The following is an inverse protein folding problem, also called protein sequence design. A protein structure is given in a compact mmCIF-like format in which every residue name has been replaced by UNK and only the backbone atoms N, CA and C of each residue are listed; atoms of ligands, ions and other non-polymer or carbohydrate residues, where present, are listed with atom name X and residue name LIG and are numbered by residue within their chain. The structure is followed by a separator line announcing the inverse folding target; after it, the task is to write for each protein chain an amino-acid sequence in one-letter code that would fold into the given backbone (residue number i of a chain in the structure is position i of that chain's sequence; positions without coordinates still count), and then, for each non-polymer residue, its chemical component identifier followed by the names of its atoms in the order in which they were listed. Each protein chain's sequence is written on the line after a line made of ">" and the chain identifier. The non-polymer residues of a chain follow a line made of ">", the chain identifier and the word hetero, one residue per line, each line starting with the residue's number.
data_IF_849119683213
#
_entry.id   IF_849119683213
#
_cell.length_a   1.000
_cell.length_b   1.000
_cell.length_c   1.000
_cell.angle_alpha   90.00
_cell.angle_beta   90.00
_cell.angle_gamma   90.00
#
_symmetry.space_group_name_H-M   'P 1'
#
loop_
_entity.id
_entity.type
_entity.pdbx_description
1 polymer ?
#
# COMPACT_ATOMS: atom_id res chain seq x y z
N UNK A 1 -1.63 12.38 -0.68
CA UNK A 1 -2.68 13.55 -0.78
C UNK A 1 -2.99 13.93 -1.58
N UNK A 2 -2.86 14.33 -2.48
CA UNK A 2 -3.25 14.78 -3.81
C UNK A 2 -3.67 13.95 -4.75
N UNK A 3 -2.94 12.50 -4.94
CA UNK A 3 -3.77 11.34 -5.45
C UNK A 3 -4.84 10.90 -4.83
N UNK A 4 -4.88 10.72 -3.61
CA UNK A 4 -6.24 10.69 -2.98
C UNK A 4 -7.27 11.64 -3.46
N UNK A 5 -7.35 12.87 -2.97
CA UNK A 5 -8.13 13.76 -3.12
C UNK A 5 -8.39 13.47 -4.92
N UNK A 6 -7.79 13.37 -6.09
CA UNK A 6 -7.78 13.08 -7.63
C UNK A 6 -8.65 11.53 -7.51
N UNK A 7 -8.63 10.28 -6.84
CA UNK A 7 -9.35 9.38 -6.79
C UNK A 7 -10.70 9.87 -6.48
N UNK A 8 -10.96 10.87 -5.84
CA UNK A 8 -12.29 11.18 -4.75
C UNK A 8 -12.69 12.07 -5.96
N UNK A 9 -12.15 12.68 -6.77
CA UNK A 9 -13.08 13.63 -7.87
C UNK A 9 -13.43 12.73 -9.33
N UNK A 10 -12.44 11.53 -9.61
CA UNK A 10 -12.62 11.04 -10.65
C UNK A 10 -13.29 9.81 -10.15
N UNK A 11 -13.45 9.32 -8.86
CA UNK A 11 -13.94 8.28 -8.41
C UNK A 11 -15.78 7.96 -9.50
N UNK A 12 -16.38 7.93 -9.93
CA UNK A 12 -18.05 8.29 -10.61
C UNK A 12 -17.28 7.41 -11.74
N UNK A 13 -16.31 8.18 -12.89
CA UNK A 13 -16.11 7.76 -13.94
C UNK A 13 -15.16 6.80 -13.72
N UNK A 14 -14.49 6.89 -12.46
CA UNK A 14 -13.61 5.08 -12.25
C UNK A 14 -14.36 4.20 -12.05
N UNK A 15 -15.41 4.32 -11.67
CA UNK A 15 -16.04 3.10 -11.17
C UNK A 15 -16.95 2.38 -12.56
N UNK A 16 -17.69 3.51 -13.80
CA UNK A 16 -17.55 3.13 -15.11
C UNK A 16 -16.88 2.61 -15.55
N UNK A 17 -15.98 3.31 -15.96
CA UNK A 17 -14.58 2.43 -16.65
C UNK A 17 -14.25 1.28 -16.32
N UNK A 18 -14.32 0.87 -14.82
CA UNK A 18 -14.00 -0.36 -14.26
C UNK A 18 -15.18 -1.49 -14.66
N UNK A 19 -16.60 -0.62 -15.07
CA UNK A 19 -17.67 -1.40 -14.97
C UNK A 19 -18.37 -2.56 -13.61
N UNK A 20 -17.99 -1.88 -12.18
CA UNK A 20 -18.42 -2.94 -11.44
C UNK A 20 -19.76 -2.72 -10.93
N UNK A 21 -20.24 -3.77 -10.68
CA UNK A 21 -21.57 -4.15 -10.47
C UNK A 21 -22.46 -3.06 -9.39
N UNK A 22 -23.94 -2.59 -9.67
CA UNK A 22 -24.19 -1.72 -9.00
C UNK A 22 -24.61 -2.05 -7.14
N UNK A 23 -24.80 -3.91 -6.90
CA UNK A 23 -25.20 -4.37 -6.20
C UNK A 23 -23.57 -4.35 -5.14
N UNK A 24 -22.18 -4.57 -5.55
CA UNK A 24 -21.15 -3.90 -4.58
C UNK A 24 -20.95 -2.91 -4.55
N UNK A 25 -21.54 -1.90 -4.96
CA UNK A 25 -21.03 -0.17 -5.71
C UNK A 25 -20.75 0.31 -3.77
N UNK A 26 -21.58 -0.11 -3.18
CA UNK A 26 -21.63 1.03 -1.74
C UNK A 26 -20.53 0.52 -0.87
N UNK A 27 -20.46 -0.84 -0.70
CA UNK A 27 -19.45 -1.70 -0.20
C UNK A 27 -18.14 -1.19 -0.83
N UNK A 28 -18.00 -1.54 -1.98
CA UNK A 28 -16.35 -1.01 -2.74
C UNK A 28 -16.41 0.47 -2.14
N UNK A 29 -17.44 1.27 -2.05
CA UNK A 29 -17.34 3.23 -1.86
C UNK A 29 -16.42 3.09 -0.01
N UNK A 30 -17.24 2.75 0.35
CA UNK A 30 -17.35 2.34 1.92
C UNK A 30 -16.14 1.91 2.24
N UNK A 31 -15.21 1.37 1.72
CA UNK A 31 -13.74 0.35 1.43
C UNK A 31 -12.93 1.09 1.01
N UNK A 32 -13.08 1.57 -0.18
CA UNK A 32 -12.09 2.67 -0.67
C UNK A 32 -11.91 3.94 0.37
N UNK A 33 -13.33 4.04 0.93
CA UNK A 33 -12.98 5.55 2.12
C UNK A 33 -12.24 5.23 3.31
N UNK A 34 -12.53 4.38 3.69
CA UNK A 34 -11.43 3.68 4.87
C UNK A 34 -9.81 3.32 4.54
N UNK A 35 -9.82 3.03 3.10
CA UNK A 35 -8.90 2.71 3.04
C UNK A 35 -8.12 3.73 2.68
N UNK A 36 -8.56 5.03 1.96
CA UNK A 36 -7.69 6.18 1.83
C UNK A 36 -7.43 6.88 3.05
N UNK A 37 -8.53 6.46 4.53
CA UNK A 37 -7.60 7.06 5.52
C UNK A 37 -6.23 6.48 6.04
N UNK A 38 -6.49 5.11 5.78
CA UNK A 38 -5.33 4.66 6.05
C UNK A 38 -3.99 4.77 4.93
N UNK A 39 -3.79 5.17 4.01
CA UNK A 39 -3.12 5.26 2.67
C UNK A 39 -2.29 5.94 3.15
N UNK A 40 -1.68 6.87 4.02
CA UNK A 40 -0.53 7.37 4.75
C UNK A 40 0.29 6.55 4.91
N UNK A 41 -0.46 5.22 6.12
CA UNK A 41 0.24 4.45 6.94
C UNK A 41 1.29 3.59 5.52
N UNK A 42 0.18 3.18 4.64
CA UNK A 42 0.57 2.17 3.55
C UNK A 42 2.01 3.03 2.62
N UNK A 43 1.51 3.96 2.93
CA UNK A 43 3.14 4.90 2.12
C UNK A 43 4.38 5.06 2.99
N UNK A 44 3.94 4.93 4.62
CA UNK A 44 4.90 5.46 4.96
C UNK A 44 6.15 3.47 5.07
N UNK A 45 4.98 2.87 5.41
CA UNK A 45 5.89 1.68 4.76
C UNK A 45 6.32 1.28 4.02
N UNK A 46 6.12 1.51 2.52
CA UNK A 46 6.69 1.17 1.50
C UNK A 46 8.33 1.88 1.50
N UNK A 47 7.70 3.59 1.94
CA UNK A 47 9.49 4.30 2.31
C UNK A 47 10.34 3.28 3.44
N UNK A 48 9.33 2.89 4.63
CA UNK A 48 10.54 1.90 5.92
C UNK A 48 11.31 0.85 4.93
N UNK A 49 9.94 0.33 4.30
CA UNK A 49 10.92 -1.24 3.78
C UNK A 49 11.88 -0.71 2.41
N UNK A 50 11.91 0.32 1.57
CA UNK A 50 13.10 0.78 0.93
C UNK A 50 14.14 1.04 1.47
N UNK A 51 14.04 1.98 2.66
CA UNK A 51 15.05 2.59 3.52
C UNK A 51 16.44 1.25 4.39
N UNK A 52 15.02 0.21 4.37
CA UNK A 52 15.68 -0.98 5.45
C UNK A 52 16.62 -1.69 4.16
N UNK A 53 15.93 -2.08 2.82
CA UNK A 53 16.20 -2.84 1.81
C UNK A 53 17.92 -1.84 0.71
N UNK A 54 17.89 -0.70 0.98
CA UNK A 54 19.10 -0.26 0.72
C UNK A 54 20.41 0.03 1.73
N UNK A 55 19.85 0.05 2.77
CA UNK A 55 20.71 -0.67 4.18
C UNK A 55 21.19 -1.76 4.04
N UNK A 56 20.66 -2.84 3.13
CA UNK A 56 21.11 -4.16 3.26
C UNK A 56 20.28 -5.16 4.01
N UNK A 57 19.58 -4.37 4.92
CA UNK A 57 18.43 -5.20 6.24
C UNK A 57 17.42 -6.18 5.70
N UNK A 58 17.65 -6.70 4.72
CA UNK A 58 16.42 -7.54 3.83
C UNK A 58 15.86 -8.52 4.44
N UNK A 59 16.55 -9.06 5.51
CA UNK A 59 15.48 -10.33 5.93
C UNK A 59 15.19 -9.66 6.90
N UNK A 60 15.00 -8.78 7.79
CA UNK A 60 14.12 -8.22 8.72
C UNK A 60 12.85 -7.33 7.70
N UNK A 61 13.03 -6.35 6.81
CA UNK A 61 12.01 -6.53 6.01
C UNK A 61 11.55 -7.27 4.77
N UNK A 62 11.73 -8.57 5.22
CA UNK A 62 10.81 -10.02 5.01
C UNK A 62 10.40 -10.23 5.69
N UNK A 63 10.42 -10.44 6.73
CA UNK A 63 10.17 -11.45 7.86
C UNK A 63 8.29 -10.03 8.68
N UNK A 64 8.72 -8.49 8.55
CA UNK A 64 8.08 -8.01 8.61
C UNK A 64 6.84 -7.59 7.72
N UNK A 65 7.35 -7.93 6.80
CA UNK A 65 6.17 -7.93 5.19
C UNK A 65 5.35 -9.18 5.23
N UNK A 66 6.09 -10.48 5.81
CA UNK A 66 5.94 -11.67 6.29
C UNK A 66 4.45 -11.90 7.52
N UNK A 67 5.22 -10.86 8.49
CA UNK A 67 4.05 -10.65 9.85
C UNK A 67 2.71 -9.51 9.25
N UNK A 68 3.20 -8.92 8.55
CA UNK A 68 1.96 -7.75 7.98
C UNK A 68 0.98 -8.83 7.46
N UNK A 69 1.23 -9.94 6.54
CA UNK A 69 -0.09 -10.78 5.57
C UNK A 69 -0.42 -11.57 6.36
N UNK A 70 0.07 -12.15 7.64
CA UNK A 70 -0.12 -13.17 8.76
C UNK A 70 -0.98 -12.27 9.55
N UNK A 71 -0.89 -10.90 10.17
CA UNK A 71 -1.63 -9.82 10.66
C UNK A 71 -2.82 -9.92 9.65
N UNK A 72 -2.63 -9.73 8.41
CA UNK A 72 -3.91 -8.93 7.86
C UNK A 72 -4.99 -9.99 7.39
N UNK A 73 -4.32 -11.47 7.19
CA UNK A 73 -5.44 -12.57 7.10
C UNK A 73 -6.01 -12.87 8.44
N UNK A 74 -5.32 -12.69 9.53
CA UNK A 74 -5.92 -13.43 11.11
C UNK A 74 -6.83 -11.88 11.20
N UNK A 75 -6.40 -10.62 10.80
CA UNK A 75 -7.39 -9.84 11.34
C UNK A 75 -8.64 -9.52 10.26
N UNK A 76 -8.42 -10.09 8.97
CA UNK A 76 -9.86 -10.35 8.17
C UNK A 76 -10.25 -11.60 8.48
N UNK A 77 -10.17 -12.44 9.28
CA UNK A 77 -10.80 -13.87 9.45
C UNK A 77 -11.98 -13.48 10.73
N UNK A 78 -10.93 -12.89 11.30
CA UNK A 78 -11.79 -12.23 12.67
C UNK A 78 -12.80 -11.42 12.68
N UNK A 79 -12.51 -10.14 11.61
CA UNK A 79 -13.54 -9.47 11.26
C UNK A 79 -14.80 -9.93 10.83
N UNK A 80 -14.54 -10.87 9.55
CA UNK A 80 -15.62 -11.58 9.01
C UNK A 80 -16.59 -12.80 9.85
N UNK A 81 -15.77 -13.53 10.74
CA UNK A 81 -16.00 -14.24 11.34
C UNK A 81 -16.37 -14.45 12.67
N UNK A 82 -16.20 -13.40 13.28
CA UNK A 82 -16.49 -12.88 15.27
C UNK A 82 -17.04 -11.64 15.04
N UNK A 83 -16.79 -10.92 14.25
CA UNK A 83 -17.48 -9.31 14.18
C UNK A 83 -18.42 -9.37 13.57
N UNK A 84 -18.56 -9.92 12.66
CA UNK A 84 -19.21 -9.74 11.37
C UNK A 84 -19.54 -8.30 10.68
N UNK A 85 -18.27 -7.44 10.59
CA UNK A 85 -18.46 -6.31 10.26
C UNK A 85 -18.12 -6.25 8.74
N UNK A 86 -17.86 -7.68 7.45
CA UNK A 86 -18.09 -7.34 6.55
C UNK A 86 -16.85 -6.72 5.80
N UNK A 87 -17.35 -6.00 4.65
CA UNK A 87 -16.48 -5.47 3.85
C UNK A 87 -15.31 -4.21 4.66
N UNK A 88 -16.33 -3.34 5.40
CA UNK A 88 -16.05 -2.66 6.34
C UNK A 88 -14.19 -2.90 7.29
N UNK A 89 -14.76 -4.20 7.98
CA UNK A 89 -13.85 -5.10 8.70
C UNK A 89 -12.59 -5.41 8.10
N UNK A 90 -12.82 -5.92 6.90
CA UNK A 90 -11.38 -6.30 5.91
C UNK A 90 -10.50 -4.64 5.96
N UNK A 91 -11.33 -3.70 5.86
CA UNK A 91 -9.99 -2.19 5.17
C UNK A 91 -9.82 -2.20 6.99
N UNK A 92 -10.26 -1.93 7.69
CA UNK A 92 -9.91 -1.73 8.68
C UNK A 92 -8.55 -2.60 9.58
N UNK A 93 -9.03 -4.07 9.52
CA UNK A 93 -7.95 -5.10 9.41
C UNK A 93 -6.44 -4.71 8.66
N UNK A 94 -7.04 -4.95 7.18
CA UNK A 94 -5.75 -3.78 6.68
C UNK A 94 -4.57 -2.83 7.10
N UNK A 95 -5.56 -1.60 7.68
CA UNK A 95 -4.76 -0.96 8.29
C UNK A 95 -4.34 -0.83 9.70
N UNK A 96 -5.05 -1.57 10.34
CA UNK A 96 -4.45 -2.19 11.56
C UNK A 96 -3.16 -3.17 11.58
N UNK A 97 -3.02 -3.89 10.70
CA UNK A 97 -1.63 -4.52 10.16
C UNK A 97 -0.79 -4.00 9.89
N UNK A 98 -1.11 -2.80 8.97
CA UNK A 98 -0.20 -2.03 8.11
C UNK A 98 0.28 -0.96 9.32
N UNK A 99 -0.54 -0.29 10.31
CA UNK A 99 0.04 0.29 11.47
C UNK A 99 0.76 -0.71 12.15
N UNK A 100 0.86 -1.69 12.84
CA UNK A 100 1.37 -2.57 13.07
C UNK A 100 2.53 -2.95 13.01
N UNK A 101 2.92 -3.36 11.55
CA UNK A 101 4.09 -3.44 11.19
C UNK A 101 4.93 -2.10 11.41
N UNK A 102 4.25 -0.87 10.53
CA UNK A 102 4.56 0.06 10.55
C UNK A 102 5.88 0.62 12.34
N UNK A 103 5.22 0.34 13.26
CA UNK A 103 6.46 0.71 14.51
C UNK A 103 6.97 -0.15 14.52
N UNK A 104 7.17 -1.53 14.18
CA UNK A 104 8.19 -2.41 14.16
C UNK A 104 9.47 -1.99 13.15
N UNK A 105 9.10 -1.34 11.99
CA UNK A 105 9.69 -0.47 10.93
C UNK A 105 10.70 0.45 11.56
N UNK A 106 9.77 1.55 12.32
CA UNK A 106 10.26 2.47 13.09
C UNK A 106 11.15 2.28 14.52
N UNK A 107 10.85 1.24 15.01
CA UNK A 107 11.56 0.37 16.48
C UNK A 107 12.79 0.38 15.81
N UNK A 108 12.88 -0.65 14.72
CA UNK A 108 14.27 -1.08 13.76
C UNK A 108 15.10 -0.29 12.70
N UNK A 109 14.66 0.71 12.68
CA UNK A 109 15.06 2.14 11.63
C UNK A 109 16.04 2.96 13.01
N UNK A 110 15.18 3.12 14.34
CA UNK A 110 16.18 3.84 14.97
C UNK A 110 16.96 2.91 15.66
N UNK A 111 16.88 1.92 15.97
CA UNK A 111 17.83 0.89 16.19
C UNK A 111 19.17 0.98 15.21
N UNK A 112 19.11 0.80 14.17
CA UNK A 112 19.84 1.50 13.11
C UNK A 112 20.72 2.12 13.21
N UNK A 113 19.93 3.15 12.94
CA UNK A 113 20.55 4.67 12.78
C UNK A 113 21.16 5.36 14.00
N UNK A 114 20.77 4.63 15.39
CA UNK A 114 21.81 4.80 16.21
C UNK A 114 22.95 3.92 16.68
N UNK A 115 23.00 3.23 15.67
CA UNK A 115 24.28 1.94 15.82
C UNK A 115 25.32 2.32 14.35
N UNK A 116 24.59 3.38 13.43
CA UNK A 116 25.07 3.71 12.27
C UNK A 116 25.97 5.84 12.88
N UNK A 117 24.94 6.06 13.55
CA UNK A 117 25.00 7.28 14.17
C UNK A 117 26.50 7.99 14.89
N UNK A 118 27.61 7.94 13.98
CA UNK A 118 29.26 8.39 14.27
C UNK A 118 28.80 10.02 14.75
N UNK A 119 28.74 10.34 15.87
CA UNK A 119 29.07 11.75 16.38
C UNK A 119 29.47 12.59 15.17
N UNK A 120 30.38 12.27 13.93
CA UNK A 120 31.35 13.00 13.15
C UNK A 120 30.45 13.77 12.02
N UNK A 121 29.61 13.05 11.67
CA UNK A 121 28.69 13.09 10.07
C UNK A 121 27.89 14.24 10.07
N UNK A 122 28.29 15.61 9.72
CA UNK A 122 27.21 16.35 9.69
C UNK A 122 26.48 16.37 8.49
N UNK A 123 25.23 16.47 8.74
CA UNK A 123 24.18 16.35 7.92
C UNK A 123 24.07 17.30 6.92
N UNK A 124 24.33 17.08 5.49
CA UNK A 124 25.02 17.56 4.45
C UNK A 124 23.63 17.47 3.33
N UNK A 125 23.08 18.33 3.08
CA UNK A 125 21.93 18.25 1.82
C UNK A 125 22.75 18.25 0.52
N UNK A 126 23.19 17.33 -0.18
CA UNK A 126 23.50 17.45 -1.11
C UNK A 126 22.81 17.32 -2.81
N UNK A 127 22.89 18.41 -3.04
CA UNK A 127 21.95 18.47 -4.53
C UNK A 127 21.90 17.51 -5.74
N UNK A 128 23.52 17.17 -5.69
CA UNK A 128 23.62 16.02 -7.07
C UNK A 128 22.98 14.80 -6.11
N UNK A 129 23.31 13.98 -5.27
CA UNK A 129 22.44 12.96 -4.77
C UNK A 129 21.41 13.25 -5.00
N UNK A 130 20.70 14.43 -4.80
CA UNK A 130 18.92 14.38 -5.11
C UNK A 130 18.83 14.38 -6.10
N UNK A 131 19.36 14.85 -7.22
CA UNK A 131 19.19 14.59 -8.68
C UNK A 131 19.33 13.28 -9.05
N UNK A 132 20.13 12.82 -8.45
CA UNK A 132 20.72 11.26 -9.36
C UNK A 132 19.62 10.33 -8.75
N UNK A 133 18.89 10.78 -7.08
CA UNK A 133 17.90 9.78 -7.00
C UNK A 133 16.69 10.04 -7.59
N UNK A 134 16.16 10.97 -8.00
CA UNK A 134 14.64 11.61 -8.56
C UNK A 134 15.07 11.36 -10.29
N UNK A 135 16.32 11.16 -11.01
CA UNK A 135 16.37 10.07 -11.86
C UNK A 135 15.86 8.57 -11.88
N UNK A 136 16.45 8.06 -10.92
CA UNK A 136 16.36 6.34 -10.69
C UNK A 136 14.62 6.28 -10.25
N UNK A 137 14.44 7.50 -9.47
CA UNK A 137 13.02 6.67 -8.96
C UNK A 137 11.77 7.35 -10.36
N UNK A 138 12.43 8.49 -10.98
CA UNK A 138 10.87 8.66 -12.10
C UNK A 138 11.38 7.12 -13.14
N UNK A 139 12.22 6.74 -13.05
CA UNK A 139 12.48 5.50 -14.15
C UNK A 139 11.34 4.48 -13.29
N UNK A 140 11.87 3.56 -12.13
CA UNK A 140 10.77 3.10 -11.45
C UNK A 140 9.44 3.33 -10.97
N UNK A 141 9.18 4.85 -11.09
CA UNK A 141 7.16 5.19 -10.95
C UNK A 141 7.15 5.01 -12.44
N UNK A 142 7.72 4.90 -13.58
CA UNK A 142 7.31 4.72 -15.02
C UNK A 142 6.97 3.50 -15.01
N UNK A 143 7.86 2.19 -14.63
CA UNK A 143 7.75 1.25 -14.54
C UNK A 143 6.90 0.98 -13.99
N UNK A 144 6.96 1.05 -12.53
CA UNK A 144 5.67 0.89 -11.93
C UNK A 144 3.91 1.67 -12.30
N UNK A 145 3.85 2.24 -12.64
CA UNK A 145 2.81 2.81 -13.85
C UNK A 145 2.68 2.03 -14.39
N UNK A 146 2.89 1.56 -15.24
CA UNK A 146 2.69 0.79 -16.68
C UNK A 146 2.30 -0.41 -16.03
N UNK A 147 2.94 -0.98 -15.03
CA UNK A 147 2.24 -2.19 -14.42
C UNK A 147 1.02 -2.43 -14.00
N UNK A 148 0.96 -1.09 -13.46
CA UNK A 148 -0.86 -1.01 -12.55
C UNK A 148 -1.68 -0.32 -14.19
N UNK A 149 -1.11 0.61 -15.03
CA UNK A 149 -1.92 0.63 -16.38
C UNK A 149 -2.42 -0.55 -16.79
N UNK A 150 -1.72 -1.55 -16.98
CA UNK A 150 -2.14 -2.24 -17.90
C UNK A 150 -2.89 -3.31 -16.65
N UNK A 151 -3.08 -3.63 -15.67
CA UNK A 151 -3.71 -4.25 -15.04
C UNK A 151 -5.16 -3.44 -15.27
N UNK A 152 -5.19 -1.87 -14.88
CA UNK A 152 -6.27 -1.30 -15.21
C UNK A 152 -7.00 -1.51 -16.41
N UNK A 153 -6.23 -1.89 -17.23
CA UNK A 153 -6.90 -1.87 -18.47
C UNK A 153 -7.69 -3.49 -19.28
N UNK A 154 -7.06 -4.66 -17.93
CA UNK A 154 -7.75 -5.57 -18.36
C UNK A 154 -8.73 -5.72 -17.49
N UNK A 155 -9.40 -5.31 -16.37
CA UNK A 155 -9.87 -5.16 -15.51
C UNK A 155 -11.17 -5.05 -15.52
N UNK A 156 -11.80 -4.00 -16.77
CA UNK A 156 -13.14 -4.16 -17.41
C UNK A 156 -13.51 -5.64 -18.14
N UNK A 157 -12.41 -6.01 -18.77
CA UNK A 157 -12.91 -7.58 -19.35
C UNK A 157 -13.31 -8.41 -18.41
N UNK A 158 -12.00 -8.24 -17.75
CA UNK A 158 -12.25 -9.26 -16.17
C UNK A 158 -13.19 -9.49 -15.42
N UNK A 159 -14.13 -8.19 -15.72
CA UNK A 159 -15.62 -7.54 -14.89
C UNK A 159 -16.53 -8.02 -15.93
N UNK A 160 -16.53 -7.92 -17.45
CA UNK A 160 -17.35 -8.31 -18.35
C UNK A 160 -18.06 -9.47 -17.91
N UNK A 161 -16.96 -10.53 -17.48
CA UNK A 161 -16.96 -12.29 -18.00
C UNK A 161 -17.58 -12.45 -16.36
N UNK A 162 -18.08 -11.35 -15.59
CA UNK A 162 -18.84 -11.91 -14.40
C UNK A 162 -18.10 -11.94 -13.52
N UNK A 163 -18.90 -12.52 -12.09
CA UNK A 163 -18.35 -12.53 -10.94
C UNK A 163 -17.52 -13.73 -10.30
N UNK A 164 -17.53 -14.95 -10.99
CA UNK A 164 -16.57 -15.84 -11.06
C UNK A 164 -15.15 -15.75 -11.73
N UNK A 165 -15.71 -14.91 -12.49
CA UNK A 165 -13.78 -14.69 -13.54
C UNK A 165 -13.45 -13.69 -12.99
N UNK A 166 -13.66 -12.69 -12.18
CA UNK A 166 -13.24 -11.98 -11.34
C UNK A 166 -12.53 -12.39 -10.09
N UNK A 167 -13.27 -13.13 -9.36
CA UNK A 167 -12.99 -14.11 -8.34
C UNK A 167 -11.41 -14.36 -8.43
N UNK A 168 -11.41 -15.35 -9.69
CA UNK A 168 -10.44 -15.85 -10.35
C UNK A 168 -8.72 -15.45 -10.59
N UNK A 169 -9.10 -13.89 -11.01
CA UNK A 169 -8.22 -13.29 -11.61
C UNK A 169 -7.35 -12.17 -10.48
N UNK A 170 -8.36 -12.01 -9.28
CA UNK A 170 -7.91 -11.79 -8.18
C UNK A 170 -6.97 -12.45 -7.36
#
# INVERSE_FOLDING_TARGET
>A
VATGLLCIAFREPLFRFLKVDNTIKEDALLYFTICKAGYLVIIINNVFVQILNSLGITSFAFYASLLSAVLNIGGNLLSVTVFDLGIAGLAVSSVISSAIVSLCYVCKLRQTFRELSSPTIPFRFCFTSVRSSLRYSLTACLQQATMYFAGLMIAPSVNALGAAATTAYN
#
